data_IF_247694904088
#
_entry.id   IF_247694904088
#
_cell.length_a   1.000
_cell.length_b   1.000
_cell.length_c   1.000
_cell.angle_alpha   90.00
_cell.angle_beta   90.00
_cell.angle_gamma   90.00
#
_symmetry.space_group_name_H-M   'P 1'
#
loop_
_entity.id
_entity.type
_entity.pdbx_description
1 polymer ?
#
# COMPACT_ATOMS: atom_id res chain seq x y z
N UNK A 1 6.69 19.91 10.12
CA UNK A 1 7.70 18.14 8.92
C UNK A 1 8.61 18.04 9.07
N UNK A 2 10.00 18.85 8.50
CA UNK A 2 11.36 17.89 8.67
C UNK A 2 11.58 17.40 9.82
N UNK A 3 11.84 18.56 10.77
CA UNK A 3 12.19 17.88 12.49
C UNK A 3 11.55 16.81 12.53
N UNK A 4 10.76 16.26 12.34
CA UNK A 4 9.63 15.29 13.37
C UNK A 4 10.31 14.15 12.53
N UNK A 5 9.99 14.24 10.78
CA UNK A 5 10.65 13.16 10.20
C UNK A 5 11.94 12.74 10.28
N UNK A 6 12.84 13.76 10.39
CA UNK A 6 14.45 13.69 10.87
C UNK A 6 14.41 12.40 12.25
N UNK A 7 13.94 13.23 12.76
CA UNK A 7 13.54 12.39 14.42
C UNK A 7 13.07 11.17 14.38
N UNK A 8 12.56 10.96 13.55
CA UNK A 8 11.58 9.40 13.34
C UNK A 8 12.98 8.47 13.07
N UNK A 9 13.24 8.87 11.54
CA UNK A 9 14.64 8.22 10.88
C UNK A 9 15.90 8.60 12.27
N UNK A 10 15.93 8.91 12.62
CA UNK A 10 17.23 9.30 13.69
C UNK A 10 16.60 8.09 14.79
N UNK A 11 15.76 8.17 15.40
CA UNK A 11 15.01 6.64 15.83
C UNK A 11 15.61 5.64 15.58
N UNK A 12 14.87 5.36 14.96
CA UNK A 12 15.08 4.05 13.34
C UNK A 12 16.55 3.72 13.38
N UNK A 13 17.21 4.78 12.83
CA UNK A 13 18.69 4.49 12.62
C UNK A 13 19.60 3.78 14.00
N UNK A 14 18.88 4.57 14.74
CA UNK A 14 20.03 4.05 16.39
C UNK A 14 19.56 3.09 16.99
N UNK A 15 18.40 2.29 16.66
CA UNK A 15 17.90 1.19 16.88
C UNK A 15 18.24 0.21 15.60
N UNK A 16 19.15 0.05 14.84
CA UNK A 16 19.46 -0.54 13.60
C UNK A 16 18.20 -1.19 12.82
N UNK A 17 17.06 -0.45 13.15
CA UNK A 17 15.46 -0.98 12.09
C UNK A 17 15.92 -1.26 10.88
N UNK A 18 16.52 -0.23 10.04
CA UNK A 18 16.47 -0.38 8.57
C UNK A 18 17.02 -1.64 7.83
N UNK A 19 16.93 -2.22 7.12
CA UNK A 19 17.25 -3.34 6.29
C UNK A 19 18.45 -2.86 5.95
N UNK A 20 18.60 -2.11 5.57
CA UNK A 20 20.52 -1.72 5.05
C UNK A 20 21.09 -1.63 6.56
N UNK A 21 20.59 -2.18 7.56
CA UNK A 21 21.49 -2.14 9.08
C UNK A 21 21.12 -3.81 9.39
N UNK A 22 20.75 -4.42 8.64
CA UNK A 22 20.33 -6.12 9.05
C UNK A 22 18.79 -5.91 9.88
N UNK A 23 18.01 -4.58 9.96
CA UNK A 23 16.62 -4.70 11.10
C UNK A 23 15.31 -4.67 9.88
N UNK A 24 13.72 -4.92 10.20
CA UNK A 24 12.73 -5.17 9.51
C UNK A 24 11.95 -4.09 8.57
N UNK A 25 13.03 -2.73 8.63
CA UNK A 25 12.23 -1.56 7.74
C UNK A 25 12.58 -2.15 6.65
N UNK A 26 11.84 -2.35 5.13
CA UNK A 26 12.60 -2.28 3.76
C UNK A 26 11.89 -0.76 2.99
N UNK A 27 10.92 -0.14 3.48
CA UNK A 27 10.30 0.56 2.78
C UNK A 27 9.94 1.81 3.72
N UNK A 28 10.07 3.55 3.07
CA UNK A 28 9.45 4.45 4.18
C UNK A 28 8.48 5.34 2.82
N UNK A 29 7.82 6.17 3.71
CA UNK A 29 6.50 7.18 2.70
C UNK A 29 6.81 8.14 3.67
N UNK A 30 6.59 9.30 2.46
CA UNK A 30 7.28 10.61 2.74
C UNK A 30 5.69 11.70 2.34
N UNK A 31 5.25 11.69 3.42
CA UNK A 31 3.59 12.31 2.73
C UNK A 31 2.31 11.28 2.60
N UNK A 32 1.23 11.52 2.60
CA UNK A 32 0.05 10.56 1.82
C UNK A 32 -1.05 11.68 1.06
N UNK A 33 -0.98 10.57 0.18
CA UNK A 33 -1.81 11.29 -1.02
C UNK A 33 -1.82 12.40 -1.78
N UNK A 34 -0.83 13.28 -1.27
CA UNK A 34 -1.09 14.86 -1.65
C UNK A 34 -0.97 15.26 -3.10
N UNK A 35 -0.38 13.97 -3.77
CA UNK A 35 -1.80 14.42 -5.38
C UNK A 35 -2.61 14.60 -5.45
N UNK A 36 -3.44 13.95 -4.37
CA UNK A 36 -5.34 14.04 -4.41
C UNK A 36 -5.18 15.28 -4.39
N UNK A 37 -4.80 16.30 -3.90
CA UNK A 37 -4.72 17.76 -3.37
C UNK A 37 -4.20 18.90 -4.13
N UNK A 38 -3.05 18.66 -4.57
CA UNK A 38 -1.92 19.57 -5.09
C UNK A 38 -2.19 20.49 -5.91
N UNK A 39 -3.63 20.46 -6.53
CA UNK A 39 -3.93 21.07 -7.58
C UNK A 39 -4.46 21.79 -6.66
N UNK A 40 -4.47 21.89 -5.72
CA UNK A 40 -5.22 23.31 -5.37
C UNK A 40 -4.22 24.44 -4.32
N UNK A 41 -2.72 23.91 -4.75
CA UNK A 41 -1.89 24.48 -4.62
C UNK A 41 -0.66 25.26 -5.61
N UNK A 42 -1.41 24.59 -6.66
CA UNK A 42 -0.29 24.94 -8.22
C UNK A 42 0.87 24.84 -7.86
N UNK A 43 1.43 25.74 -8.18
CA UNK A 43 2.95 25.92 -8.11
C UNK A 43 4.01 25.34 -6.95
N UNK A 44 3.05 26.20 -6.04
CA UNK A 44 3.45 26.21 -4.77
C UNK A 44 3.30 24.78 -3.37
N UNK A 45 2.33 24.21 -4.27
CA UNK A 45 2.27 22.13 -3.80
C UNK A 45 3.16 21.75 -4.59
N UNK A 46 3.65 21.99 -5.98
CA UNK A 46 4.47 21.00 -6.87
C UNK A 46 6.44 21.86 -6.10
N UNK A 47 6.70 23.01 -5.69
CA UNK A 47 7.82 23.11 -4.39
C UNK A 47 7.92 22.46 -3.43
N UNK A 48 6.56 22.48 -2.56
CA UNK A 48 6.49 21.42 -1.45
C UNK A 48 6.97 20.47 -1.69
N UNK A 49 6.43 19.12 -2.87
CA UNK A 49 6.90 18.21 -3.41
C UNK A 49 8.27 18.06 -3.45
N UNK A 50 8.37 18.50 -4.15
CA UNK A 50 10.02 18.69 -4.31
C UNK A 50 10.61 18.63 -3.33
N UNK A 51 10.57 19.89 -2.07
CA UNK A 51 10.76 19.56 -0.69
C UNK A 51 11.26 18.69 -0.02
N UNK A 52 9.79 18.25 -0.12
CA UNK A 52 9.44 16.89 0.76
C UNK A 52 10.01 15.73 0.07
N UNK A 53 10.11 15.49 -1.22
CA UNK A 53 11.12 14.47 -1.69
C UNK A 53 12.68 14.33 -1.44
N UNK A 54 12.98 15.79 -1.86
CA UNK A 54 14.61 16.13 -1.60
C UNK A 54 14.92 15.98 -0.21
N UNK A 55 13.65 15.83 0.83
CA UNK A 55 14.15 16.01 2.27
C UNK A 55 13.89 14.86 2.82
N UNK A 56 13.34 13.65 2.69
CA UNK A 56 13.27 12.66 2.65
C UNK A 56 14.71 11.50 1.83
N UNK A 57 14.96 12.02 0.69
CA UNK A 57 15.75 11.10 0.68
C UNK A 57 17.20 11.31 0.86
N UNK A 58 17.44 12.52 1.72
CA UNK A 58 18.72 13.23 2.36
C UNK A 58 18.98 12.56 3.40
N UNK A 59 17.86 12.55 4.45
CA UNK A 59 18.05 10.98 5.35
C UNK A 59 18.88 9.80 5.19
N UNK A 60 18.89 9.71 3.58
CA UNK A 60 19.84 8.63 3.54
C UNK A 60 19.28 6.98 4.93
N UNK A 61 18.05 6.70 4.56
CA UNK A 61 17.78 5.76 5.03
C UNK A 61 18.64 4.55 4.75
N UNK A 62 19.10 4.03 3.56
CA UNK A 62 19.71 2.88 3.18
C UNK A 62 18.37 1.86 2.60
N UNK A 63 17.08 2.66 2.47
CA UNK A 63 16.17 2.05 1.87
C UNK A 63 15.30 3.00 1.20
N UNK A 64 14.65 2.25 0.17
CA UNK A 64 13.63 2.97 -0.95
C UNK A 64 12.37 4.36 -0.51
N UNK A 65 12.27 5.46 -0.77
CA UNK A 65 11.06 6.20 -0.37
C UNK A 65 9.81 6.11 -1.21
N UNK A 66 8.98 5.94 -0.83
CA UNK A 66 7.34 5.90 -1.51
C UNK A 66 6.81 7.37 -1.56
N UNK A 67 5.50 7.13 -2.49
CA UNK A 67 4.89 8.24 -2.32
C UNK A 67 3.43 7.56 -2.74
N UNK A 68 2.16 7.37 -2.22
CA UNK A 68 1.00 7.16 -2.87
C UNK A 68 -0.03 8.20 -3.20
N UNK A 69 -0.68 7.74 -4.16
CA UNK A 69 -1.39 8.65 -5.21
C UNK A 69 -0.43 9.89 -5.44
N UNK A 70 0.76 9.70 -5.62
CA UNK A 70 1.46 10.93 -6.26
C UNK A 70 2.08 10.30 -7.80
N UNK A 71 1.17 11.12 -8.59
CA UNK A 71 1.51 10.72 -10.30
C UNK A 71 2.96 11.49 -10.71
N UNK A 72 3.40 12.40 -9.89
CA UNK A 72 4.40 12.68 -10.58
C UNK A 72 5.97 12.90 -9.19
N UNK A 73 5.76 11.83 -8.31
CA UNK A 73 6.75 11.93 -7.58
C UNK A 73 8.36 11.58 -8.06
N UNK A 74 8.86 12.70 -7.57
CA UNK A 74 10.32 12.66 -7.88
C UNK A 74 11.45 11.83 -7.39
N UNK A 75 12.01 11.69 -8.53
CA UNK A 75 13.01 10.33 -8.98
C UNK A 75 14.19 10.48 -7.21
N UNK A 76 14.93 9.87 -6.95
CA UNK A 76 14.12 7.99 -6.95
C UNK A 76 12.78 7.69 -6.31
N UNK A 77 12.15 8.47 -5.72
CA UNK A 77 10.76 8.00 -5.05
C UNK A 77 9.92 6.95 -5.62
N UNK A 78 9.45 6.47 -5.26
CA UNK A 78 8.59 5.04 -5.75
C UNK A 78 7.01 5.82 -5.56
N UNK A 79 6.65 6.28 -6.78
CA UNK A 79 4.92 6.49 -6.81
C UNK A 79 3.84 4.85 -6.54
N UNK A 80 3.45 5.29 -5.77
CA UNK A 80 2.23 4.14 -5.33
C UNK A 80 0.50 3.74 -5.70
N UNK A 81 0.12 2.97 -5.49
CA UNK A 81 -1.41 2.67 -5.96
C UNK A 81 -2.03 2.87 -4.49
N UNK A 82 -3.75 3.43 -3.77
CA UNK A 82 -4.07 3.10 -3.28
C UNK A 82 -5.62 2.68 -3.71
N UNK A 83 -6.35 1.73 -3.19
CA UNK A 83 -7.80 1.74 -3.67
C UNK A 83 -7.98 0.67 -3.27
N UNK A 84 -9.79 -0.02 -3.90
CA UNK A 84 -10.20 -0.96 -3.91
C UNK A 84 -9.53 -2.15 -4.94
N UNK A 85 -8.90 -1.48 -6.36
CA UNK A 85 -8.17 -1.92 -7.41
C UNK A 85 -6.81 -1.11 -7.52
N UNK A 86 -5.80 -1.77 -7.90
CA UNK A 86 -4.83 -1.52 -8.41
C UNK A 86 -4.02 -2.06 -9.66
N UNK A 87 -4.74 -2.61 -10.44
CA UNK A 87 -4.54 -3.76 -11.32
C UNK A 87 -3.92 -3.65 -12.63
N UNK A 88 -4.67 -2.70 -12.78
CA UNK A 88 -4.20 -1.17 -13.99
C UNK A 88 -3.04 0.15 -13.64
N UNK A 89 -3.09 0.24 -12.38
CA UNK A 89 -1.86 1.26 -11.85
C UNK A 89 -0.24 0.65 -12.85
N UNK A 90 0.00 2.05 -13.08
CA UNK A 90 1.59 2.11 -13.67
C UNK A 90 2.04 2.76 -12.46
N UNK A 91 3.68 2.78 -12.36
CA UNK A 91 4.25 3.96 -11.66
C UNK A 91 5.17 4.48 -12.79
N UNK A 92 5.41 5.98 -12.77
CA UNK A 92 5.58 6.82 -13.27
C UNK A 92 7.00 6.79 -13.92
N UNK A 93 8.15 6.20 -13.49
CA UNK A 93 9.22 5.64 -14.01
C UNK A 93 8.97 4.02 -14.07
N UNK A 94 9.18 3.86 -15.67
CA UNK A 94 9.42 2.19 -16.09
C UNK A 94 10.48 1.73 -15.49
N UNK A 95 11.29 1.90 -14.35
CA UNK A 95 12.31 1.13 -13.79
C UNK A 95 11.59 1.03 -12.40
N UNK A 96 10.41 2.09 -12.02
CA UNK A 96 10.01 1.45 -10.27
C UNK A 96 9.13 0.50 -10.56
N UNK A 97 9.18 -0.33 -9.08
CA UNK A 97 8.47 -1.90 -9.06
C UNK A 97 6.95 -1.33 -9.00
N UNK A 98 5.95 -1.98 -9.58
CA UNK A 98 4.67 -2.15 -9.28
C UNK A 98 4.23 -2.00 -8.15
N UNK A 99 3.58 -0.92 -7.43
CA UNK A 99 3.69 -1.05 -5.73
C UNK A 99 2.12 -0.53 -5.63
N UNK A 100 1.44 -1.63 -4.68
CA UNK A 100 -0.03 -1.02 -3.91
C UNK A 100 0.20 -1.17 -2.40
N UNK A 101 -0.06 0.12 -2.23
CA UNK A 101 0.12 0.73 -0.48
C UNK A 101 -1.03 0.39 0.16
N UNK A 102 -1.97 0.64 -0.22
CA UNK A 102 -3.26 0.47 0.16
C UNK A 102 -4.56 -0.41 -0.55
N UNK A 103 -4.58 -1.80 -0.47
CA UNK A 103 -5.92 -2.12 -0.96
C UNK A 103 -6.32 -2.39 0.30
N UNK A 104 -8.09 -1.62 0.10
CA UNK A 104 -8.70 -1.13 1.24
C UNK A 104 -9.39 -2.77 1.30
N UNK A 105 -9.25 -2.87 2.79
CA UNK A 105 -10.22 -4.77 2.97
C UNK A 105 -11.57 -4.33 3.58
N UNK A 106 -11.93 -3.15 3.30
CA UNK A 106 -13.60 -2.83 3.61
C UNK A 106 -13.79 -1.03 4.00
N UNK A 107 -14.05 -0.75 4.13
CA UNK A 107 -13.80 1.08 5.35
C UNK A 107 -13.97 1.32 6.53
N UNK A 108 -13.61 2.60 6.53
CA UNK A 108 -14.14 2.99 8.17
C UNK A 108 -15.62 3.12 8.53
N UNK A 109 -15.88 2.76 9.95
CA UNK A 109 -17.38 3.13 10.27
C UNK A 109 -17.33 4.54 10.65
N UNK A 110 -18.37 5.57 9.68
CA UNK A 110 -18.37 6.54 11.00
C UNK A 110 -19.84 6.50 12.13
N UNK A 111 -20.11 7.56 12.82
CA UNK A 111 -20.94 7.70 13.48
C UNK A 111 -22.14 7.83 13.11
N UNK A 112 -23.34 6.82 13.17
CA UNK A 112 -24.73 6.79 12.44
C UNK A 112 -24.58 6.29 10.83
N UNK A 113 -23.39 5.72 10.73
CA UNK A 113 -23.07 5.07 9.43
C UNK A 113 -23.48 3.51 9.48
N UNK A 114 -23.43 2.72 8.67
CA UNK A 114 -23.79 1.63 7.90
C UNK A 114 -22.63 0.62 8.01
N UNK A 115 -22.92 -0.57 9.10
CA UNK A 115 -21.27 -1.11 9.13
C UNK A 115 -20.73 -1.66 7.46
N UNK A 116 -19.35 -0.76 7.43
CA UNK A 116 -18.56 -1.49 6.16
C UNK A 116 -18.39 -3.17 5.48
N UNK A 117 -18.67 -3.30 4.39
CA UNK A 117 -18.22 -5.01 3.80
C UNK A 117 -17.56 -4.35 2.45
N UNK A 118 -16.78 -5.45 2.92
CA UNK A 118 -16.23 -5.85 1.53
C UNK A 118 -16.08 -7.84 1.27
N UNK A 119 -16.63 -7.94 0.32
CA UNK A 119 -16.75 -9.64 0.08
C UNK A 119 -15.26 -10.27 -0.15
N UNK A 120 -15.09 -10.97 0.47
CA UNK A 120 -13.83 -11.80 0.41
C UNK A 120 -13.36 -12.35 -0.71
N UNK A 121 -14.13 -12.95 -1.55
CA UNK A 121 -13.99 -13.53 -2.72
C UNK A 121 -13.69 -11.73 -3.93
N UNK A 122 -14.08 -10.68 -3.74
CA UNK A 122 -13.65 -9.55 -4.30
C UNK A 122 -12.10 -9.38 -4.07
N UNK A 123 -11.70 -9.50 -2.85
CA UNK A 123 -10.36 -8.93 -2.07
C UNK A 123 -9.75 -10.15 -2.29
N UNK A 124 -9.86 -11.15 -2.92
CA UNK A 124 -9.30 -12.02 -3.14
C UNK A 124 -9.14 -11.83 -4.88
N UNK A 125 -9.74 -11.51 -5.12
CA UNK A 125 -9.42 -11.46 -7.24
C UNK A 125 -8.81 -10.02 -7.17
N UNK A 126 -9.30 -8.90 -6.26
CA UNK A 126 -7.93 -7.66 -6.54
C UNK A 126 -6.29 -8.00 -6.48
N UNK A 127 -6.10 -8.71 -5.70
CA UNK A 127 -4.87 -9.19 -5.08
C UNK A 127 -4.55 -10.27 -6.07
N UNK A 128 -5.15 -11.32 -6.58
CA UNK A 128 -4.46 -11.87 -7.40
C UNK A 128 -4.46 -11.27 -9.18
N UNK A 129 -5.77 -10.61 -9.40
CA UNK A 129 -5.56 -9.47 -10.50
C UNK A 129 -4.17 -8.54 -10.50
N UNK A 130 -3.61 -7.98 -9.11
CA UNK A 130 -2.83 -7.20 -9.35
C UNK A 130 -1.21 -7.71 -9.53
N UNK A 131 -0.95 -9.07 -8.84
CA UNK A 131 0.14 -9.46 -8.89
C UNK A 131 0.17 -10.38 -10.40
N UNK A 132 -1.14 -11.15 -11.06
CA UNK A 132 -1.56 -11.01 -12.28
C UNK A 132 -0.71 -10.41 -13.42
N UNK A 133 -1.00 -8.90 -12.84
CA UNK A 133 -0.60 -7.86 -13.85
C UNK A 133 0.81 -7.42 -13.37
N UNK A 134 1.88 -8.03 -13.26
CA UNK A 134 3.14 -7.40 -12.91
C UNK A 134 3.67 -7.03 -11.27
N UNK A 135 2.33 -6.79 -10.84
CA UNK A 135 2.10 -6.18 -9.15
C UNK A 135 3.44 -6.63 -8.34
N UNK A 136 3.71 -6.57 -7.57
CA UNK A 136 5.35 -7.03 -6.41
C UNK A 136 5.20 -6.64 -5.22
N UNK A 137 4.30 -5.54 -4.78
CA UNK A 137 4.25 -5.64 -3.26
C UNK A 137 2.79 -4.90 -3.17
N UNK A 138 2.12 -5.37 -2.13
CA UNK A 138 0.90 -5.62 -1.98
C UNK A 138 0.70 -5.25 -0.62
N UNK A 139 -0.45 -4.20 0.06
CA UNK A 139 -0.46 -4.39 1.54
C UNK A 139 -1.53 -3.76 1.75
N UNK A 140 -2.57 -4.74 2.48
CA UNK A 140 -3.78 -4.91 2.99
C UNK A 140 -4.25 -3.84 4.28
N UNK A 141 -4.80 -2.57 3.83
CA UNK A 141 -5.46 -1.69 4.42
C UNK A 141 -6.79 -1.66 5.01
N UNK A 142 -7.35 -2.29 6.22
CA UNK A 142 -6.74 -2.78 7.19
C UNK A 142 -6.27 -4.51 7.37
N UNK A 143 -5.06 -5.22 7.39
CA UNK A 143 -5.07 -6.33 8.03
C UNK A 143 -5.71 -6.11 9.40
N UNK A 144 -5.32 -5.58 9.97
CA UNK A 144 -5.87 -5.17 11.57
C UNK A 144 -6.25 -4.11 11.81
N UNK A 145 -7.50 -4.01 11.92
CA UNK A 145 -7.80 -2.31 12.23
C UNK A 145 -7.63 -1.29 13.19
N UNK A 146 -8.58 -2.42 14.25
CA UNK A 146 -8.30 -2.40 15.87
C UNK A 146 -9.66 -0.93 16.44
N UNK A 147 -8.93 -0.09 17.16
CA UNK A 147 -10.04 0.45 18.16
C UNK A 147 -9.31 1.89 18.32
N UNK A 148 -9.99 3.05 18.07
CA UNK A 148 -9.72 4.38 18.09
C UNK A 148 -9.57 4.98 19.51
N UNK A 149 -9.12 4.47 20.64
CA UNK A 149 -9.02 4.82 21.69
C UNK A 149 -8.87 6.38 22.50
N UNK A 150 -9.90 5.99 23.75
CA UNK A 150 -9.20 7.84 24.32
C UNK A 150 -10.43 8.81 23.01
N UNK A 151 -9.55 9.76 23.27
CA UNK A 151 -10.00 11.33 22.73
C UNK A 151 -9.11 12.08 22.02
N UNK A 152 -8.31 11.41 21.48
CA UNK A 152 -7.01 12.20 19.98
C UNK A 152 -6.25 11.54 19.43
N UNK A 153 -7.80 9.79 19.44
CA UNK A 153 -7.46 9.26 17.75
C UNK A 153 -8.99 9.51 17.54
N UNK A 154 -8.70 8.95 16.21
CA UNK A 154 -9.70 8.91 15.09
C UNK A 154 -9.66 10.05 14.25
N UNK A 155 -10.59 10.09 13.31
CA UNK A 155 -10.71 11.43 12.36
C UNK A 155 -11.92 11.97 12.50
N UNK A 156 -12.81 13.07 12.10
CA UNK A 156 -13.82 13.97 12.27
C UNK A 156 -15.00 12.32 11.88
N UNK A 157 -16.02 12.37 12.97
CA UNK A 157 -16.84 11.61 12.76
C UNK A 157 -16.96 9.68 12.68
N UNK A 158 -15.62 9.56 12.59
CA UNK A 158 -15.34 8.44 12.54
C UNK A 158 -15.40 7.32 14.24
N UNK A 159 -15.89 6.42 13.79
CA UNK A 159 -16.50 5.81 15.33
C UNK A 159 -15.18 5.67 15.80
N UNK A 160 -15.83 4.87 17.08
CA UNK A 160 -14.48 3.88 18.15
C UNK A 160 -13.75 3.05 17.36
N UNK A 161 -14.87 2.22 16.66
CA UNK A 161 -14.17 0.84 16.13
C UNK A 161 -13.63 1.45 14.88
N UNK A 162 -12.40 0.59 14.93
CA UNK A 162 -11.72 0.51 13.47
C UNK A 162 -11.79 -0.76 12.65
N UNK A 163 -12.64 -1.45 12.98
CA UNK A 163 -12.46 -2.98 12.26
C UNK A 163 -11.87 -2.80 10.95
N UNK A 164 -12.82 -2.06 10.16
CA UNK A 164 -12.53 -1.83 8.83
C UNK A 164 -12.82 -2.88 7.91
N UNK A 165 -13.54 -4.32 8.19
CA UNK A 165 -13.82 -5.79 8.14
C UNK A 165 -12.54 -6.52 7.87
N UNK A 166 -11.65 -6.29 8.63
CA UNK A 166 -10.31 -6.67 8.17
C UNK A 166 -9.95 -7.91 8.80
N UNK A 167 -9.20 -8.47 7.73
CA UNK A 167 -8.64 -10.11 7.94
C UNK A 167 -8.73 -10.64 9.73
N UNK A 168 -8.19 -9.50 9.97
CA UNK A 168 -8.09 -9.77 11.80
C UNK A 168 -8.78 -8.65 12.33
N UNK A 169 -10.37 -8.92 13.29
CA UNK A 169 -10.83 -8.19 13.75
C UNK A 169 -10.81 -6.97 14.69
N UNK A 170 -11.65 -5.91 15.08
CA UNK A 170 -11.01 -5.23 15.92
C UNK A 170 -10.43 -5.57 17.48
N UNK A 171 -11.25 -6.80 17.70
CA UNK A 171 -10.31 -7.66 19.14
C UNK A 171 -9.73 -8.40 18.84
N UNK A 172 -8.94 -8.39 17.71
CA UNK A 172 -7.59 -9.24 17.26
C UNK A 172 -7.90 -10.40 17.18
N UNK A 173 -9.12 -11.11 16.49
CA UNK A 173 -9.78 -12.81 16.33
C UNK A 173 -9.49 -12.69 14.42
N UNK A 174 -9.14 -14.00 14.45
CA UNK A 174 -9.11 -14.07 13.17
C UNK A 174 -10.41 -14.01 12.36
N UNK A 175 -11.12 -13.31 11.38
CA UNK A 175 -11.71 -12.75 10.95
C UNK A 175 -12.13 -14.37 9.74
N UNK A 176 -13.13 -15.14 10.08
CA UNK A 176 -13.32 -16.16 8.59
C UNK A 176 -14.62 -15.74 7.79
N UNK A 177 -14.65 -15.99 6.63
CA UNK A 177 -13.95 -17.12 5.92
C UNK A 177 -12.26 -15.80 5.56
N UNK A 178 -12.57 -14.73 5.57
CA UNK A 178 -11.43 -13.58 4.96
C UNK A 178 -10.00 -13.78 5.16
N UNK A 179 -9.66 -14.20 6.35
CA UNK A 179 -8.45 -14.70 6.77
C UNK A 179 -8.11 -15.86 6.13
N UNK A 180 -8.51 -16.85 6.39
CA UNK A 180 -8.27 -18.46 5.82
C UNK A 180 -8.29 -18.48 4.23
N UNK A 181 -9.08 -17.49 3.54
CA UNK A 181 -8.72 -17.48 1.88
C UNK A 181 -8.13 -16.35 1.49
N UNK A 182 -7.39 -15.55 2.16
CA UNK A 182 -6.41 -14.69 2.12
C UNK A 182 -5.21 -15.22 1.84
N UNK A 183 -4.82 -16.03 3.13
CA UNK A 183 -3.60 -16.68 3.34
C UNK A 183 -3.47 -17.93 2.35
N UNK A 184 -4.64 -18.97 2.31
CA UNK A 184 -4.57 -20.20 0.56
C UNK A 184 -4.01 -18.60 -0.63
N UNK A 185 -4.93 -17.68 -0.92
CA UNK A 185 -4.06 -17.21 -1.97
C UNK A 185 -2.54 -16.59 -1.79
N UNK A 186 -2.38 -16.40 -0.87
CA UNK A 186 -0.62 -15.48 -0.69
C UNK A 186 0.07 -17.67 -0.76
N UNK A 187 -0.45 -18.46 -0.41
CA UNK A 187 0.32 -19.78 -0.54
C UNK A 187 0.38 -20.05 -2.41
N UNK A 188 -0.70 -19.55 -2.99
CA UNK A 188 -1.02 -19.84 -4.33
C UNK A 188 0.60 -19.12 -5.07
N UNK A 189 0.60 -17.48 -4.96
CA UNK A 189 1.36 -16.74 -5.48
C UNK A 189 2.75 -16.55 -4.96
N UNK A 190 3.25 -17.50 -3.43
CA UNK A 190 4.12 -18.42 -3.06
C UNK A 190 5.05 -19.53 -3.93
N UNK A 191 4.20 -20.51 -4.32
CA UNK A 191 3.85 -21.22 -5.05
C UNK A 191 4.75 -20.78 -6.53
N UNK A 192 4.24 -19.10 -7.45
CA UNK A 192 4.49 -18.71 -8.50
C UNK A 192 5.41 -17.78 -8.54
N UNK A 193 6.47 -17.49 -6.56
CA UNK A 193 7.09 -16.73 -6.67
C UNK A 193 8.62 -16.95 -7.59
N UNK A 194 8.89 -17.91 -7.90
CA UNK A 194 10.25 -18.06 -8.78
C UNK A 194 10.33 -17.74 -10.14
N UNK A 195 8.93 -18.07 -10.91
CA UNK A 195 8.85 -17.71 -12.11
C UNK A 195 8.10 -15.61 -11.86
N UNK A 196 7.61 -15.51 -10.85
CA UNK A 196 6.88 -13.65 -10.72
C UNK A 196 7.95 -13.22 -10.94
N UNK A 197 8.94 -13.42 -10.06
CA UNK A 197 10.07 -12.67 -10.01
C UNK A 197 11.62 -12.56 -11.03
N UNK A 198 11.19 -14.17 -12.01
CA UNK A 198 12.20 -13.97 -12.99
C UNK A 198 11.57 -13.38 -14.23
N UNK A 199 10.70 -13.58 -14.94
CA UNK A 199 10.08 -12.28 -16.11
C UNK A 199 8.90 -11.71 -15.73
N UNK A 200 8.65 -10.89 -16.75
CA UNK A 200 7.68 -9.78 -16.65
C UNK A 200 6.27 -11.14 -17.27
N UNK A 201 4.84 -10.69 -16.85
CA UNK A 201 3.58 -11.30 -17.63
C UNK A 201 3.66 -10.68 -19.21
N UNK A 202 3.44 -12.00 -19.96
CA UNK A 202 3.14 -12.11 -21.28
C UNK A 202 1.48 -12.23 -21.04
N UNK A 203 0.37 -11.08 -21.74
CA UNK A 203 -1.02 -10.83 -22.00
C UNK A 203 -1.05 -12.10 -23.13
N UNK A 204 -2.31 -12.75 -22.85
CA UNK A 204 -3.27 -13.62 -23.57
C UNK A 204 -4.61 -13.52 -23.43
N UNK A 205 -5.41 -13.22 -24.94
CA UNK A 205 -6.59 -13.26 -25.22
C UNK A 205 -6.95 -14.60 -24.85
N UNK A 206 -8.09 -14.99 -23.71
CA UNK A 206 -8.97 -16.72 -24.20
C UNK A 206 -10.35 -16.28 -24.45
N UNK A 207 -10.45 -15.56 -25.17
CA UNK A 207 -12.22 -15.32 -25.37
C UNK A 207 -12.32 -13.72 -24.52
N UNK A 208 -13.98 -13.93 -24.89
CA UNK A 208 -15.00 -12.20 -24.21
C UNK A 208 -14.63 -12.24 -22.40
N UNK A 209 -14.09 -11.46 -22.10
CA UNK A 209 -13.85 -11.07 -20.81
C UNK A 209 -13.07 -12.53 -20.02
N UNK A 210 -11.96 -13.13 -20.66
CA UNK A 210 -11.07 -14.09 -20.07
C UNK A 210 -9.76 -13.76 -20.61
N UNK A 211 -8.99 -13.94 -20.03
CA UNK A 211 -7.27 -13.76 -19.90
C UNK A 211 -6.40 -14.31 -19.19
N UNK A 212 -5.26 -14.86 -19.92
CA UNK A 212 -4.08 -15.29 -19.47
C UNK A 212 -3.04 -14.59 -19.00
N UNK A 213 -2.38 -14.54 -17.84
CA UNK A 213 -1.04 -13.76 -17.97
C UNK A 213 0.03 -14.68 -17.58
N UNK A 214 1.03 -14.92 -18.24
CA UNK A 214 1.83 -15.80 -18.60
C UNK A 214 3.41 -15.65 -17.50
N UNK A 215 3.85 -15.90 -16.84
CA UNK A 215 5.58 -15.99 -16.29
C UNK A 215 5.95 -16.89 -16.77
N UNK A 216 7.12 -16.96 -18.27
CA UNK A 216 7.70 -18.17 -18.53
C UNK A 216 9.21 -17.72 -18.32
N UNK A 217 9.42 -18.40 -17.29
CA UNK A 217 11.05 -18.48 -16.96
C UNK A 217 11.52 -19.36 -18.31
#
# INVERSE_FOLDING_TARGET
>A
MQRFTEKVVATMKGAGLYASQGGPIILSQIENEYGNIDWQYGDAGKSYMRWAAGMAVALDTGVPWVMCQQADAPAPLINTCNGFYCDQFTPSLPSSPKLWTENWSGWFLSFGGAVPYRPTEDLAFAVARFYQRGGTLQNYYMYHGGTNFGRSSGGPFISTSYDYDAPIDEYGLVRQPKWGHLRDVHKAIKMCEPALIATNPSYMSLGQNAEAHVYRA
#
